data_IF_212205642134
#
_entry.id   IF_212205642134
#
_cell.length_a   1.000
_cell.length_b   1.000
_cell.length_c   1.000
_cell.angle_alpha   90.00
_cell.angle_beta   90.00
_cell.angle_gamma   90.00
#
_symmetry.space_group_name_H-M   'P 1'
#
loop_
_entity.id
_entity.type
_entity.pdbx_description
1 polymer ?
#
# COMPACT_ATOMS: atom_id res chain seq x y z
N UNK A 1 -5.54 9.52 -4.47
CA UNK A 1 -6.48 8.38 -5.06
C UNK A 1 -7.50 7.43 -4.94
N UNK A 2 -8.39 7.33 -5.46
CA UNK A 2 -9.34 6.41 -4.93
C UNK A 2 -9.27 4.81 -5.55
N UNK A 3 -9.30 3.80 -4.75
CA UNK A 3 -9.22 2.14 -5.18
C UNK A 3 -10.68 2.26 -4.47
N UNK A 4 -11.35 1.03 -5.25
CA UNK A 4 -12.81 0.61 -4.77
C UNK A 4 -12.74 -0.90 -4.60
N UNK A 5 -11.58 -1.51 -4.98
CA UNK A 5 -11.46 -3.49 -4.27
C UNK A 5 -9.65 -3.62 -4.57
N UNK A 6 -9.81 -4.66 -3.85
CA UNK A 6 -8.33 -5.62 -3.80
C UNK A 6 -8.36 -7.07 -4.06
N UNK A 7 -7.19 -7.30 -5.05
CA UNK A 7 -7.30 -8.80 -5.60
C UNK A 7 -6.46 -9.33 -4.81
N UNK A 8 -6.95 -9.98 -3.62
CA UNK A 8 -5.53 -11.11 -3.29
C UNK A 8 -5.01 -12.33 -3.67
N UNK A 9 -3.92 -12.94 -3.96
CA UNK A 9 -3.03 -14.00 -4.36
C UNK A 9 -2.65 -14.50 -3.18
N UNK A 10 -2.86 -15.65 -2.70
CA UNK A 10 -2.36 -16.75 -1.89
C UNK A 10 -0.34 -16.63 -1.35
N UNK A 11 0.34 -16.49 -2.45
CA UNK A 11 1.39 -16.25 -2.62
C UNK A 11 2.04 -14.66 -2.01
N UNK A 12 1.18 -13.81 -1.97
CA UNK A 12 1.28 -12.41 -1.53
C UNK A 12 0.43 -12.16 -0.25
N UNK A 13 -0.28 -12.88 0.42
CA UNK A 13 -0.93 -13.09 1.41
C UNK A 13 0.17 -13.71 2.43
N UNK A 14 0.68 -14.97 2.22
CA UNK A 14 1.54 -15.90 3.03
C UNK A 14 2.48 -15.00 3.38
N UNK A 15 3.07 -14.31 2.31
CA UNK A 15 4.54 -13.63 2.21
C UNK A 15 4.55 -12.56 3.23
N UNK A 16 3.01 -11.44 2.92
CA UNK A 16 2.53 -10.41 4.14
C UNK A 16 2.73 -10.87 5.75
N UNK A 17 1.94 -12.40 5.69
CA UNK A 17 2.21 -12.42 7.35
C UNK A 17 3.52 -13.22 7.60
N UNK A 18 4.17 -14.37 6.91
CA UNK A 18 5.06 -14.79 7.54
C UNK A 18 6.54 -13.62 7.40
N UNK A 19 6.57 -13.23 6.44
CA UNK A 19 8.08 -12.04 5.95
C UNK A 19 8.03 -10.84 6.63
N UNK A 20 6.34 -10.29 7.05
CA UNK A 20 6.44 -8.59 7.18
C UNK A 20 5.53 -8.75 9.01
N UNK A 21 4.90 -9.78 8.87
CA UNK A 21 4.00 -10.06 9.97
C UNK A 21 2.62 -8.64 10.11
N UNK A 22 2.28 -8.56 8.37
CA UNK A 22 1.18 -7.49 7.92
C UNK A 22 -0.02 -8.81 7.97
N UNK A 23 -1.23 -8.01 8.34
CA UNK A 23 -2.24 -8.95 8.26
C UNK A 23 -2.92 -8.10 6.47
N UNK A 24 -3.58 -8.88 5.97
CA UNK A 24 -4.78 -8.53 4.77
C UNK A 24 -5.74 -7.18 5.26
N UNK A 25 -6.15 -7.35 6.60
CA UNK A 25 -6.97 -6.45 7.34
C UNK A 25 -5.94 -4.88 7.06
N UNK A 26 -5.40 -4.66 7.78
CA UNK A 26 -4.13 -3.81 7.53
C UNK A 26 -3.51 -3.25 6.56
N UNK A 27 -3.49 -4.01 5.55
CA UNK A 27 -3.12 -3.45 4.16
C UNK A 27 -4.27 -2.72 3.70
N UNK A 28 -5.23 -3.67 3.77
CA UNK A 28 -6.80 -2.33 3.31
C UNK A 28 -7.69 -1.33 3.92
N UNK A 29 -6.74 -1.25 5.54
CA UNK A 29 -7.04 -0.07 6.21
C UNK A 29 -6.32 1.11 5.42
N UNK A 30 -5.16 0.87 5.35
CA UNK A 30 -4.08 2.01 4.71
C UNK A 30 -4.56 2.03 3.54
N UNK A 31 -5.10 1.54 2.28
CA UNK A 31 -5.19 1.48 1.38
C UNK A 31 -6.78 2.41 1.43
N UNK A 32 -7.57 2.22 1.87
CA UNK A 32 -9.18 2.44 1.73
C UNK A 32 -9.38 4.10 2.95
N UNK A 33 -8.20 3.87 3.90
CA UNK A 33 -8.23 5.42 4.53
C UNK A 33 -7.31 6.17 4.26
N UNK A 34 -7.49 7.09 2.69
CA UNK A 34 -7.29 7.92 2.54
C UNK A 34 -5.81 8.02 2.23
N UNK A 35 -4.88 6.82 2.07
CA UNK A 35 -3.35 7.07 1.58
C UNK A 35 -2.84 8.04 1.04
N UNK A 36 -1.57 8.18 1.55
CA UNK A 36 -0.97 9.06 0.49
C UNK A 36 -0.06 8.33 -0.09
N UNK A 37 -0.47 8.25 -1.71
CA UNK A 37 0.13 7.34 -3.05
C UNK A 37 0.36 8.06 -3.66
N UNK A 38 1.80 7.33 -4.25
CA UNK A 38 2.79 7.52 -5.38
C UNK A 38 3.18 6.83 -6.44
N UNK A 39 3.56 7.23 -7.50
CA UNK A 39 4.28 5.95 -8.71
C UNK A 39 5.12 5.63 -8.35
N UNK A 40 6.01 3.91 -7.85
CA UNK A 40 6.55 3.82 -8.04
C UNK A 40 7.59 3.44 -8.78
N UNK A 41 7.01 2.41 -9.73
CA UNK A 41 7.62 2.69 -11.21
C UNK A 41 6.45 2.25 -12.18
N UNK A 42 6.79 2.64 -13.55
CA UNK A 42 5.66 2.23 -14.72
C UNK A 42 6.04 0.97 -14.85
N UNK A 43 5.17 -0.03 -15.11
CA UNK A 43 4.75 -1.03 -15.47
C UNK A 43 5.02 -1.27 -16.89
N UNK A 44 5.35 -2.81 -16.93
CA UNK A 44 5.76 -3.55 -18.69
C UNK A 44 4.37 -3.43 -18.96
N UNK A 45 3.37 -3.69 -18.60
CA UNK A 45 1.66 -3.87 -18.77
C UNK A 45 1.28 -2.75 -19.07
N UNK A 46 0.80 -2.11 -20.28
CA UNK A 46 0.22 -0.80 -20.50
C UNK A 46 -1.20 -0.65 -19.52
N UNK A 47 -0.96 0.32 -18.38
CA UNK A 47 -2.19 0.45 -17.24
C UNK A 47 -1.73 -0.02 -15.91
N UNK A 48 -1.19 -0.86 -15.98
CA UNK A 48 -0.60 -1.32 -14.53
C UNK A 48 0.96 -1.00 -14.33
N UNK A 49 0.47 0.19 -13.64
CA UNK A 49 1.80 0.77 -12.89
C UNK A 49 1.92 0.16 -11.59
N UNK A 50 3.20 0.18 -10.80
CA UNK A 50 3.76 -0.16 -9.24
C UNK A 50 3.27 0.82 -8.25
N UNK A 51 2.20 1.28 -7.49
CA UNK A 51 2.52 2.46 -6.60
C UNK A 51 2.54 1.70 -5.37
N UNK A 52 2.62 3.06 -4.52
CA UNK A 52 3.42 2.30 -3.00
C UNK A 52 2.29 3.71 -2.30
N UNK A 53 1.48 2.96 -1.23
CA UNK A 53 0.35 4.14 -0.56
C UNK A 53 1.29 3.63 0.67
N UNK A 54 1.09 5.11 1.47
CA UNK A 54 0.97 5.38 2.90
C UNK A 54 0.20 5.46 3.77
N UNK A 55 0.40 4.71 5.25
CA UNK A 55 -1.06 5.03 5.80
C UNK A 55 -0.36 4.71 7.09
N UNK A 56 -1.01 4.72 8.09
CA UNK A 56 -0.90 4.61 9.63
C UNK A 56 -2.57 3.87 9.70
N UNK A 57 -2.25 2.35 10.33
CA UNK A 57 -3.74 1.90 11.03
C UNK A 57 -4.04 2.31 12.21
N UNK A 58 -5.30 2.03 12.44
CA UNK A 58 -5.74 2.47 13.88
C UNK A 58 -5.76 2.10 15.07
N UNK A 59 -4.23 0.85 14.65
CA UNK A 59 -3.42 0.69 16.02
C UNK A 59 -2.25 1.55 15.86
N UNK A 60 -1.99 2.16 14.93
CA UNK A 60 -0.62 2.78 15.05
C UNK A 60 0.45 2.70 14.06
N UNK A 61 -0.04 1.47 13.74
CA UNK A 61 1.29 1.08 12.88
C UNK A 61 1.12 1.63 11.45
N UNK A 62 2.95 2.06 11.14
CA UNK A 62 2.80 3.03 10.16
C UNK A 62 3.10 2.03 8.83
N UNK A 63 2.70 1.73 8.01
CA UNK A 63 2.96 1.14 6.53
C UNK A 63 2.69 1.43 5.40
N UNK A 64 3.97 0.87 4.54
CA UNK A 64 4.41 1.12 3.40
C UNK A 64 3.61 -0.27 2.50
N UNK A 65 2.50 0.19 1.45
CA UNK A 65 1.90 -0.93 0.70
C UNK A 65 2.28 -0.60 -0.88
N UNK A 66 2.96 -1.73 -1.07
CA UNK A 66 3.27 -1.84 -2.46
C UNK A 66 2.18 -2.59 -3.77
N UNK A 67 1.74 -1.74 -4.86
CA UNK A 67 0.63 -2.71 -4.88
C UNK A 67 0.55 -2.13 -6.51
N UNK A 68 -0.06 -2.86 -7.74
CA UNK A 68 -0.29 -2.86 -8.80
C UNK A 68 -1.57 -2.48 -9.11
N UNK A 69 -1.79 -1.02 -9.27
CA UNK A 69 -3.48 -0.30 -9.89
C UNK A 69 -3.73 -1.27 -10.97
N UNK A 70 -4.72 -2.25 -11.04
CA UNK A 70 -5.42 -2.48 -12.22
C UNK A 70 -7.00 -1.81 -12.73
N UNK A 71 -7.02 -2.36 -13.64
CA UNK A 71 -8.21 -1.44 -14.35
C UNK A 71 -9.66 -1.44 -13.42
N UNK A 72 -10.56 -0.56 -13.52
CA UNK A 72 -11.76 -0.58 -12.30
C UNK A 72 -11.24 0.21 -10.96
N UNK A 73 -9.70 0.30 -10.98
CA UNK A 73 -9.09 1.04 -9.52
C UNK A 73 -9.03 -0.07 -8.49
N UNK A 74 -8.67 -1.02 -8.95
CA UNK A 74 -8.46 -2.47 -7.89
C UNK A 74 -7.21 -2.34 -7.64
N UNK A 75 -6.81 -2.38 -6.40
CA UNK A 75 -5.50 -3.01 -5.61
C UNK A 75 -5.17 -4.50 -6.07
N UNK A 76 -3.82 -4.53 -6.41
CA UNK A 76 -3.17 -5.70 -6.51
C UNK A 76 -1.96 -5.82 -5.38
N UNK A 77 -2.32 -5.75 -3.92
CA UNK A 77 -0.90 -5.49 -3.04
C UNK A 77 -0.09 -7.00 -3.63
N UNK A 78 1.28 -6.65 -3.71
CA UNK A 78 2.43 -7.70 -3.56
C UNK A 78 3.37 -7.65 -2.84
N UNK A 79 3.52 -6.62 -1.71
CA UNK A 79 4.21 -6.59 -0.90
C UNK A 79 3.72 -4.89 0.29
N UNK A 80 3.56 -5.46 1.62
CA UNK A 80 3.76 -4.39 2.25
C UNK A 80 4.34 -4.81 3.60
N UNK A 81 5.30 -3.89 4.42
CA UNK A 81 5.88 -3.56 5.99
C UNK A 81 5.74 -2.70 6.50
N UNK A 82 6.22 -2.54 7.59
CA UNK A 82 6.40 -1.17 8.21
C UNK A 82 7.41 -0.16 7.65
N UNK A 83 6.91 0.91 7.64
CA UNK A 83 7.71 2.19 7.02
C UNK A 83 8.97 2.22 7.95
N UNK A 84 9.95 2.59 7.06
CA UNK A 84 11.48 3.16 7.78
C UNK A 84 10.98 4.66 7.96
N UNK A 85 11.99 4.99 9.32
CA UNK A 85 12.26 6.12 9.40
C UNK A 85 12.18 7.69 8.98
N UNK A 86 12.96 7.05 7.44
CA UNK A 86 12.94 7.73 6.84
C UNK A 86 11.60 8.21 5.99
N UNK A 87 11.09 6.78 5.79
CA UNK A 87 9.63 6.88 5.07
C UNK A 87 8.08 7.29 5.99
N UNK A 88 8.74 6.84 7.45
CA UNK A 88 7.91 7.41 8.02
C UNK A 88 7.78 9.31 8.18
N UNK A 89 8.75 9.84 8.11
CA UNK A 89 8.86 11.30 7.93
C UNK A 89 8.85 11.99 6.61
N UNK A 90 8.75 11.52 5.85
CA UNK A 90 8.24 11.70 4.18
C UNK A 90 6.32 11.87 4.45
N UNK A 91 6.42 10.49 5.17
CA UNK A 91 4.34 10.34 5.23
C UNK A 91 4.32 11.43 6.07
N UNK A 92 4.65 11.52 7.30
CA UNK A 92 4.45 12.85 7.72
C UNK A 92 4.47 14.36 7.61
N UNK A 93 5.16 14.73 6.54
CA UNK A 93 5.77 16.23 5.76
C UNK A 93 4.33 16.06 5.08
N UNK A 94 4.37 14.78 4.11
CA UNK A 94 3.24 14.73 3.05
C UNK A 94 1.88 14.70 3.98
N UNK A 95 1.80 14.48 4.85
CA UNK A 95 0.36 14.32 5.60
C UNK A 95 -0.23 15.82 6.55
N UNK A 96 0.86 16.76 6.29
CA UNK A 96 0.94 18.12 6.94
C UNK A 96 0.35 18.90 5.85
N UNK A 97 0.75 18.57 4.68
CA UNK A 97 0.62 19.42 3.40
C UNK A 97 -0.54 19.20 2.92
N UNK A 98 -1.53 18.24 3.28
CA UNK A 98 -2.82 17.97 2.98
C UNK A 98 -4.19 18.33 3.78
#
# INVERSE_FOLDING_TARGET
>A
MQLYDVIWKEQFVDKLADKHGVSTDEVEEVLFDQPHVRLAERGRVKGENLYTAYGQTAAGRYLVVFFIRKRRATALPISARDMSAAERRYYHEQKEAN
#
